data_IF_290435361972
#
_entry.id   IF_290435361972
#
_cell.length_a   1.000
_cell.length_b   1.000
_cell.length_c   1.000
_cell.angle_alpha   90.00
_cell.angle_beta   90.00
_cell.angle_gamma   90.00
#
_symmetry.space_group_name_H-M   'P 1'
#
loop_
_entity.id
_entity.type
_entity.pdbx_description
1 polymer ?
#
# COMPACT_ATOMS: atom_id res chain seq x y z
N UNK A 1 18.56 -4.58 30.28
CA UNK A 1 17.93 -3.61 29.28
C UNK A 1 16.48 -2.95 30.07
N UNK A 2 16.01 -1.46 30.43
CA UNK A 2 15.01 -0.88 31.24
C UNK A 2 13.61 -1.48 30.52
N UNK A 3 12.86 -1.98 31.81
CA UNK A 3 11.55 -1.65 31.71
C UNK A 3 10.71 -1.20 30.64
N UNK A 4 11.20 0.33 30.69
CA UNK A 4 10.12 0.74 29.80
C UNK A 4 10.49 0.59 28.29
N UNK A 5 11.77 0.53 27.76
CA UNK A 5 12.20 0.10 26.45
C UNK A 5 11.22 -1.23 26.08
N UNK A 6 11.00 -2.04 26.72
CA UNK A 6 10.79 -3.32 27.08
C UNK A 6 8.74 -2.90 27.05
N UNK A 7 8.49 -2.73 27.55
CA UNK A 7 7.16 -2.01 27.85
C UNK A 7 6.58 -1.16 25.85
N UNK A 8 7.20 -0.37 25.60
CA UNK A 8 6.85 0.04 24.94
C UNK A 8 7.32 -0.75 23.29
N UNK A 9 7.99 -1.83 23.63
CA UNK A 9 8.08 -2.51 22.67
C UNK A 9 6.81 -3.92 22.47
N UNK A 10 6.33 -3.94 23.88
CA UNK A 10 5.41 -4.86 23.87
C UNK A 10 4.15 -4.27 23.06
N UNK A 11 3.68 -2.87 23.97
CA UNK A 11 2.87 -2.12 23.38
C UNK A 11 2.80 -1.93 21.91
N UNK A 12 4.08 -1.72 21.23
CA UNK A 12 4.12 -1.58 19.70
C UNK A 12 3.71 -2.58 18.80
N UNK A 13 4.09 -3.80 19.33
CA UNK A 13 3.86 -5.10 18.83
C UNK A 13 2.30 -5.66 18.47
N UNK A 14 1.58 -5.13 20.09
CA UNK A 14 0.04 -5.00 20.11
C UNK A 14 -1.03 -4.72 19.46
N UNK A 15 -0.29 -3.18 19.17
CA UNK A 15 -1.06 -2.01 17.90
C UNK A 15 -1.05 -2.85 16.56
N UNK A 16 0.20 -3.59 15.84
CA UNK A 16 1.03 -4.15 15.05
C UNK A 16 -0.29 -5.57 14.80
N UNK A 17 -0.16 -6.12 15.88
CA UNK A 17 -1.07 -7.07 15.64
C UNK A 17 -2.37 -6.82 15.12
N UNK A 18 -2.94 -6.00 15.45
CA UNK A 18 -4.44 -5.07 15.74
C UNK A 18 -4.51 -4.56 14.23
N UNK A 19 -3.58 -4.43 13.66
CA UNK A 19 -3.59 -3.68 12.19
C UNK A 19 -4.10 -4.64 11.14
N UNK A 20 -4.30 -3.75 10.34
CA UNK A 20 -4.97 -4.87 8.19
C UNK A 20 -4.38 -4.20 7.95
N UNK A 21 -3.42 -4.76 7.38
CA UNK A 21 -2.29 -4.22 6.41
C UNK A 21 -1.53 -5.10 5.18
N UNK A 22 -1.71 -5.05 4.04
CA UNK A 22 -1.19 -5.51 2.74
C UNK A 22 0.37 -5.02 2.20
N UNK A 23 1.42 -5.48 2.20
CA UNK A 23 2.54 -4.67 1.61
C UNK A 23 2.77 -5.62 0.35
N UNK A 24 3.18 -4.13 -0.50
CA UNK A 24 3.95 -4.72 -2.03
C UNK A 24 5.29 -4.45 -1.83
N UNK A 25 6.50 -5.31 -2.19
CA UNK A 25 7.54 -4.80 -1.84
C UNK A 25 8.27 -4.89 -3.29
N UNK A 26 9.04 -3.86 -4.18
CA UNK A 26 9.82 -3.95 -4.79
C UNK A 26 9.18 -4.52 -6.34
N UNK A 27 8.01 -3.21 -6.39
CA UNK A 27 7.33 -3.22 -7.25
C UNK A 27 8.32 -2.08 -8.45
N UNK A 28 8.05 -3.01 -10.05
CA UNK A 28 9.68 -2.25 -10.71
C UNK A 28 8.17 -0.72 -11.46
N UNK A 29 7.60 0.28 -10.47
CA UNK A 29 7.16 1.27 -10.90
C UNK A 29 7.47 2.67 -10.64
N UNK A 30 7.54 3.75 -11.32
CA UNK A 30 8.40 4.70 -10.77
C UNK A 30 7.02 5.46 -8.93
N UNK A 31 7.59 5.65 -8.33
CA UNK A 31 7.01 6.39 -7.17
C UNK A 31 6.32 7.42 -7.32
N UNK A 32 6.37 8.05 -8.33
CA UNK A 32 5.40 9.09 -8.52
C UNK A 32 4.22 8.84 -9.35
N UNK A 33 4.39 7.88 -10.45
CA UNK A 33 3.49 7.04 -10.66
C UNK A 33 2.27 6.73 -9.97
N UNK A 34 2.77 5.74 -9.27
CA UNK A 34 1.94 4.85 -7.97
C UNK A 34 1.56 5.81 -7.00
N UNK A 35 2.10 6.87 -7.06
CA UNK A 35 1.35 7.87 -5.69
C UNK A 35 0.02 8.65 -6.65
N UNK A 36 0.02 8.92 -7.87
CA UNK A 36 -0.93 9.59 -8.73
C UNK A 36 -2.32 8.66 -8.56
N UNK A 37 -2.46 7.35 -8.46
CA UNK A 37 -3.42 6.33 -8.30
C UNK A 37 -3.43 6.23 -6.74
N UNK A 38 -2.52 5.81 -5.73
CA UNK A 38 -2.67 5.96 -4.51
C UNK A 38 -3.22 6.71 -3.92
N UNK A 39 -3.64 8.69 -4.18
CA UNK A 39 -4.21 9.78 -3.97
C UNK A 39 -5.47 9.97 -4.06
N UNK A 40 -5.75 8.94 -4.96
CA UNK A 40 -7.48 8.77 -5.99
C UNK A 40 -8.36 7.28 -4.51
N UNK A 41 -7.52 6.82 -3.81
CA UNK A 41 -8.13 5.59 -3.54
C UNK A 41 -7.61 6.19 -1.95
N UNK A 42 -7.28 7.02 -1.62
CA UNK A 42 -7.35 7.34 0.19
C UNK A 42 -8.15 8.16 0.62
N UNK A 43 -8.90 7.15 1.44
CA UNK A 43 -10.04 7.65 2.41
C UNK A 43 -11.68 7.19 1.62
N UNK A 44 -11.23 6.32 0.63
CA UNK A 44 -12.30 5.93 0.02
C UNK A 44 -12.88 4.02 0.35
N UNK A 45 -14.30 3.68 0.72
CA UNK A 45 -14.96 2.37 0.80
C UNK A 45 -14.15 1.77 -0.08
N UNK A 46 -13.99 0.67 -0.21
CA UNK A 46 -13.26 -0.62 -0.62
C UNK A 46 -14.30 -1.00 -2.18
N UNK A 47 -15.46 -0.99 -2.01
CA UNK A 47 -15.70 -1.18 -3.24
C UNK A 47 -16.05 0.15 -4.47
N UNK A 48 -16.04 1.34 -4.02
CA UNK A 48 -15.73 2.63 -4.39
C UNK A 48 -14.19 2.85 -5.13
N UNK A 49 -12.87 1.79 -4.25
CA UNK A 49 -11.99 2.03 -4.70
C UNK A 49 -11.42 0.81 -5.39
N UNK A 50 -11.95 -0.53 -5.45
CA UNK A 50 -12.09 -1.35 -6.55
C UNK A 50 -13.23 -1.06 -7.71
N UNK A 51 -13.75 -0.25 -7.74
CA UNK A 51 -14.01 0.05 -9.47
C UNK A 51 -13.23 1.28 -9.81
N UNK A 52 -12.65 1.77 -9.10
CA UNK A 52 -12.07 2.91 -9.46
C UNK A 52 -10.40 2.30 -10.24
N UNK A 53 -10.10 1.28 -9.41
CA UNK A 53 -8.70 0.50 -9.87
C UNK A 53 -9.09 -0.29 -11.02
N UNK A 54 -10.25 -0.75 -11.16
CA UNK A 54 -10.89 -1.28 -12.23
C UNK A 54 -10.98 -0.90 -13.19
N UNK A 55 -11.31 0.39 -13.34
CA UNK A 55 -11.84 1.28 -14.62
C UNK A 55 -10.72 2.35 -15.00
N UNK A 56 -9.15 2.66 -14.67
CA UNK A 56 -8.25 3.11 -14.59
C UNK A 56 -7.50 2.29 -15.57
N UNK A 57 -7.25 3.06 -16.63
CA UNK A 57 -6.28 2.62 -17.88
C UNK A 57 -4.88 2.92 -17.15
N UNK A 58 -4.43 3.48 -16.03
CA UNK A 58 -2.98 3.40 -15.53
C UNK A 58 -2.47 2.20 -14.94
N UNK A 59 -1.33 1.66 -15.58
CA UNK A 59 -1.02 0.31 -15.02
C UNK A 59 -0.45 0.40 -13.39
N UNK A 60 -0.32 1.62 -12.97
CA UNK A 60 -0.30 1.23 -11.29
C UNK A 60 -1.67 0.43 -10.81
N UNK A 61 -2.67 0.82 -11.73
CA UNK A 61 -4.04 0.12 -10.74
C UNK A 61 -4.51 -0.69 -10.97
N UNK A 62 -3.70 -2.19 -11.60
CA UNK A 62 -4.06 -2.89 -11.60
C UNK A 62 -3.25 -3.93 -10.78
N UNK A 63 -1.89 -3.09 -10.30
CA UNK A 63 -0.91 -3.79 -8.87
C UNK A 63 -1.70 -3.29 -7.57
N UNK A 64 -1.97 -2.13 -7.43
CA UNK A 64 -2.83 -1.60 -6.40
C UNK A 64 -4.20 -2.59 -6.75
N UNK A 65 -4.87 -2.75 -7.50
CA UNK A 65 -6.48 -3.58 -7.09
C UNK A 65 -5.81 -5.12 -6.35
N UNK A 66 -4.69 -5.88 -6.89
CA UNK A 66 -4.18 -7.32 -6.24
C UNK A 66 -4.11 -6.88 -5.04
N UNK A 67 -3.24 -5.71 -4.48
CA UNK A 67 -2.68 -5.30 -3.21
C UNK A 67 -4.17 -5.19 -2.31
N UNK A 68 -5.12 -4.39 -2.75
CA UNK A 68 -5.78 -4.17 -2.13
C UNK A 68 -6.70 -5.66 -2.15
N UNK A 69 -6.98 -6.27 -3.14
CA UNK A 69 -7.61 -7.75 -2.87
C UNK A 69 -7.30 -8.53 -1.71
N UNK A 70 -5.66 -8.70 -1.68
CA UNK A 70 -4.77 -8.91 -0.72
C UNK A 70 -5.00 -8.66 0.64
N UNK A 71 -5.17 -7.58 0.80
CA UNK A 71 -5.53 -6.78 2.03
C UNK A 71 -7.10 -7.15 2.48
N UNK A 72 -8.02 -7.24 1.90
CA UNK A 72 -8.98 -7.62 1.99
C UNK A 72 -9.11 -9.20 2.44
N UNK A 73 -8.74 -9.95 2.11
CA UNK A 73 -8.46 -11.38 2.81
C UNK A 73 -7.66 -11.43 3.67
N UNK A 74 -6.36 -10.76 3.97
CA UNK A 74 -6.04 -10.39 5.53
C UNK A 74 -6.85 -10.46 6.01
N UNK A 75 -7.89 -9.38 6.16
CA UNK A 75 -8.87 -9.17 6.86
C UNK A 75 -10.11 -9.80 7.27
N UNK A 76 -10.29 -11.08 5.86
CA UNK A 76 -11.26 -11.63 6.66
C UNK A 76 -10.62 -12.93 7.56
N UNK A 77 -9.56 -13.10 7.33
CA UNK A 77 -8.85 -14.16 7.99
C UNK A 77 -8.51 -13.86 9.58
N UNK A 78 -8.68 -12.43 9.95
CA UNK A 78 -8.46 -12.16 10.99
C UNK A 78 -9.67 -11.80 11.69
N UNK A 79 -10.72 -11.90 11.07
CA UNK A 79 -12.36 -11.62 11.28
C UNK A 79 -13.17 -12.53 10.44
N UNK A 80 -13.21 -13.99 10.94
CA UNK A 80 -14.16 -15.13 10.13
C UNK A 80 -15.33 -15.01 10.36
N UNK A 81 -15.68 -14.30 11.30
CA UNK A 81 -17.08 -14.42 11.71
C UNK A 81 -18.07 -13.49 11.12
N UNK A 82 -17.13 -12.33 10.62
CA UNK A 82 -17.65 -11.17 10.21
C UNK A 82 -17.57 -10.91 8.48
N UNK A 83 -19.08 -10.63 8.36
CA UNK A 83 -19.74 -10.87 6.78
C UNK A 83 -18.73 -9.17 6.22
N UNK A 84 -18.32 -9.33 5.47
CA UNK A 84 -17.60 -8.07 4.33
C UNK A 84 -18.87 -6.71 4.01
N UNK A 85 -20.15 -7.13 3.34
CA UNK A 85 -21.45 -6.72 3.36
C UNK A 85 -21.84 -5.99 4.55
N UNK A 86 -21.55 -6.19 5.55
CA UNK A 86 -22.04 -5.55 6.97
C UNK A 86 -20.90 -4.60 7.55
N UNK A 87 -19.99 -4.72 6.96
CA UNK A 87 -18.82 -4.24 7.56
C UNK A 87 -18.09 -2.64 6.32
N UNK A 88 -18.40 -1.11 6.93
CA UNK A 88 -17.95 -0.20 6.07
C UNK A 88 -16.44 -0.19 6.47
N UNK A 89 -16.09 -1.20 5.53
CA UNK A 89 -14.50 -1.26 5.18
C UNK A 89 -13.42 -0.06 4.73
N UNK A 90 -12.88 1.06 5.04
CA UNK A 90 -12.25 1.78 3.90
C UNK A 90 -10.71 1.88 4.20
N UNK A 91 -10.27 2.36 2.92
CA UNK A 91 -8.47 2.15 2.77
C UNK A 91 -8.11 3.76 3.86
N UNK A 92 -7.76 3.49 5.15
CA UNK A 92 -7.49 4.53 5.63
C UNK A 92 -5.77 5.22 5.44
N UNK A 93 -5.25 3.94 5.25
CA UNK A 93 -3.80 4.71 4.61
C UNK A 93 -3.03 3.93 3.49
N UNK A 94 -2.45 5.00 2.68
CA UNK A 94 -1.57 3.95 1.84
C UNK A 94 -0.33 5.22 1.57
N UNK A 95 0.65 4.16 2.31
CA UNK A 95 1.80 4.74 2.44
C UNK A 95 2.79 4.21 0.72
N UNK A 96 3.50 4.94 -0.35
CA UNK A 96 4.46 4.62 -1.26
C UNK A 96 5.58 5.18 -0.80
N UNK A 97 6.44 4.56 -1.07
CA UNK A 97 7.96 4.71 -0.57
C UNK A 97 8.84 4.23 -1.71
N UNK A 98 10.03 5.14 -1.98
CA UNK A 98 11.36 4.72 -2.76
C UNK A 98 11.91 3.24 -2.34
N UNK A 99 11.88 2.50 -3.40
CA UNK A 99 13.07 1.54 -3.15
C UNK A 99 14.04 1.24 -4.51
N UNK A 100 15.02 0.34 -4.01
CA UNK A 100 16.25 0.47 -5.34
C UNK A 100 15.79 1.14 -6.56
N UNK A 101 16.79 1.32 -7.32
CA UNK A 101 16.68 1.54 -8.64
C UNK A 101 18.01 1.19 -9.35
N UNK A 102 17.26 0.31 -10.97
CA UNK A 102 18.43 0.32 -11.66
C UNK A 102 18.69 1.33 -12.90
N UNK A 103 19.99 1.75 -12.51
CA UNK A 103 20.60 2.26 -13.30
C UNK A 103 21.39 2.23 -14.62
N UNK A 104 20.56 2.54 -16.14
CA UNK A 104 21.25 2.48 -17.36
C UNK A 104 21.46 3.78 -18.06
N UNK A 105 22.49 3.16 -19.27
CA UNK A 105 23.21 4.28 -19.49
C UNK A 105 22.44 4.63 -20.82
N UNK A 106 22.02 5.42 -21.94
CA UNK A 106 21.71 5.65 -23.18
C UNK A 106 22.95 6.68 -23.31
N UNK A 107 23.70 6.02 -25.14
CA UNK A 107 24.43 6.74 -25.28
C UNK A 107 24.31 8.27 -26.17
N UNK A 108 24.79 8.74 -25.97
CA UNK A 108 24.71 10.44 -26.53
C UNK A 108 25.78 10.92 -27.85
N UNK A 109 25.20 12.00 -28.13
CA UNK A 109 27.07 12.54 -28.87
C UNK A 109 27.96 12.86 -28.27
N UNK A 110 29.02 12.87 -29.04
CA UNK A 110 30.46 13.36 -28.58
C UNK A 110 30.84 12.15 -27.59
N UNK A 111 30.64 11.06 -27.69
CA UNK A 111 31.07 9.74 -26.19
C UNK A 111 30.43 10.34 -25.09
N UNK A 112 29.53 11.12 -24.82
CA UNK A 112 28.58 11.18 -23.91
C UNK A 112 27.92 10.16 -23.16
N UNK A 113 27.06 10.11 -22.03
CA UNK A 113 26.32 9.38 -21.57
C UNK A 113 25.07 9.90 -20.64
N UNK A 114 23.63 9.55 -21.13
CA UNK A 114 22.93 10.08 -20.36
C UNK A 114 22.39 8.85 -19.58
N UNK A 115 22.15 9.00 -18.12
CA UNK A 115 21.75 8.58 -17.09
C UNK A 115 20.33 7.76 -17.26
N UNK A 116 19.80 6.50 -17.17
CA UNK A 116 18.48 6.44 -16.93
C UNK A 116 18.40 5.95 -15.34
N UNK A 117 17.36 5.51 -14.73
CA UNK A 117 16.96 5.52 -13.94
C UNK A 117 15.78 4.72 -13.54
N UNK A 118 15.82 3.68 -13.65
CA UNK A 118 14.35 2.51 -13.75
C UNK A 118 14.10 2.36 -12.04
N UNK A 119 13.21 3.17 -11.69
CA UNK A 119 12.72 3.28 -10.32
C UNK A 119 11.87 2.12 -10.07
N UNK A 120 12.13 1.70 -9.11
CA UNK A 120 11.15 0.56 -8.00
C UNK A 120 10.32 1.31 -6.72
N UNK A 121 9.20 0.71 -6.26
CA UNK A 121 8.74 1.44 -4.95
C UNK A 121 7.73 0.14 -4.09
N UNK A 122 7.89 0.62 -2.59
CA UNK A 122 7.10 -0.26 -1.93
C UNK A 122 6.02 0.73 -1.32
N UNK A 123 4.57 -0.13 -1.89
CA UNK A 123 3.64 0.25 -1.37
C UNK A 123 2.99 -0.40 0.13
N UNK A 124 2.61 -0.05 0.88
CA UNK A 124 1.91 -0.06 1.85
C UNK A 124 0.47 -0.03 2.03
N UNK A 125 -0.57 -0.65 2.25
CA UNK A 125 -2.27 -0.44 2.15
C UNK A 125 -2.63 -0.81 3.96
N UNK A 126 -3.14 0.43 4.46
CA UNK A 126 -3.98 -0.37 5.76
C UNK A 126 -5.57 0.10 5.36
N UNK A 127 -5.99 -1.09 5.79
CA UNK A 127 -7.62 -0.67 5.85
C UNK A 127 -8.11 -0.42 7.87
N UNK A 128 -9.43 0.21 7.61
CA UNK A 128 -9.90 0.74 8.37
C UNK A 128 -11.10 0.26 8.42
N UNK A 129 -11.78 -0.22 9.61
CA UNK A 129 -13.19 0.15 9.61
C UNK A 129 -13.89 1.10 10.89
N UNK A 130 -14.91 1.70 9.64
CA UNK A 130 -15.54 2.80 10.27
C UNK A 130 -16.29 2.64 11.69
N UNK A 131 -17.18 1.54 12.04
CA UNK A 131 -17.32 1.03 12.68
C UNK A 131 -16.70 0.85 14.32
N UNK A 132 -15.32 1.00 14.27
CA UNK A 132 -14.31 0.97 15.31
C UNK A 132 -13.48 2.25 15.57
N UNK A 133 -14.11 3.29 14.90
CA UNK A 133 -13.63 4.63 15.07
C UNK A 133 -14.60 5.21 15.96
N UNK A 134 -15.68 5.07 16.67
CA UNK A 134 -16.51 4.88 17.95
C UNK A 134 -16.55 5.19 19.54
N UNK A 135 -15.30 4.22 19.57
CA UNK A 135 -14.46 4.20 21.19
C UNK A 135 -13.69 4.63 21.60
#
# INVERSE_FOLDING_TARGET
>A
MGARKRNSSVAAKELNKNLIFAKLSNCPTSPRKMRLVADQLRGKKIDKALSILIFSQKQPSTRLEKLLLSAINNWQQKNPDADLENQDLFIKEIKVDGAGMLKRLRPAPQGRAHRIRKRSNHVTMILGNLNQNNI
#
